data_IF_255414827460
#
_entry.id   IF_255414827460
#
_cell.length_a   1.000
_cell.length_b   1.000
_cell.length_c   1.000
_cell.angle_alpha   90.00
_cell.angle_beta   90.00
_cell.angle_gamma   90.00
#
_symmetry.space_group_name_H-M   'P 1'
#
loop_
_entity.id
_entity.type
_entity.pdbx_description
1 polymer ?
#
# COMPACT_ATOMS: atom_id res chain seq x y z
N UNK A 1 16.32 -44.34 -37.58
CA UNK A 1 16.74 -44.06 -35.63
C UNK A 1 16.85 -42.72 -35.47
N UNK A 2 16.50 -41.66 -34.73
CA UNK A 2 16.27 -40.49 -34.47
C UNK A 2 16.61 -40.40 -33.14
N UNK A 3 17.53 -40.22 -32.29
CA UNK A 3 17.92 -40.13 -31.08
C UNK A 3 17.42 -38.40 -30.79
N UNK A 4 16.25 -38.44 -29.88
CA UNK A 4 16.46 -37.05 -29.69
C UNK A 4 16.80 -36.85 -27.97
N UNK A 5 17.52 -36.07 -27.94
CA UNK A 5 18.26 -35.75 -26.79
C UNK A 5 17.64 -34.66 -26.33
N UNK A 6 16.70 -34.49 -25.10
CA UNK A 6 15.79 -34.10 -24.22
C UNK A 6 16.61 -33.28 -23.27
N UNK A 7 16.92 -31.88 -23.80
CA UNK A 7 17.40 -30.92 -22.47
C UNK A 7 16.32 -31.51 -20.99
N UNK A 8 16.55 -31.56 -20.66
CA UNK A 8 15.99 -31.70 -19.23
C UNK A 8 16.28 -30.25 -18.08
N UNK A 9 15.75 -29.55 -18.36
CA UNK A 9 16.23 -27.86 -17.85
C UNK A 9 15.73 -28.13 -16.67
N UNK A 10 16.58 -27.81 -15.56
CA UNK A 10 16.31 -28.56 -14.05
C UNK A 10 15.83 -27.25 -13.59
N UNK A 11 14.15 -27.59 -13.07
CA UNK A 11 13.32 -25.87 -12.42
C UNK A 11 13.99 -25.73 -11.35
N UNK A 12 15.16 -24.96 -11.22
CA UNK A 12 15.08 -24.52 -9.62
C UNK A 12 14.21 -24.40 -8.65
N UNK A 13 13.63 -25.03 -8.21
CA UNK A 13 12.87 -24.64 -7.14
C UNK A 13 13.46 -23.88 -5.92
N UNK A 14 13.28 -22.20 -6.11
CA UNK A 14 13.42 -21.81 -5.24
C UNK A 14 12.76 -22.24 -4.03
N UNK A 15 13.50 -22.08 -2.88
CA UNK A 15 12.92 -22.56 -1.67
C UNK A 15 12.63 -20.96 -1.30
N UNK A 16 11.19 -21.17 -0.61
CA UNK A 16 10.37 -20.21 -0.25
C UNK A 16 11.37 -19.14 0.82
N UNK A 17 11.85 -18.27 0.65
CA UNK A 17 12.19 -17.41 1.78
C UNK A 17 11.58 -17.68 3.08
N UNK A 18 12.33 -17.74 4.63
CA UNK A 18 11.92 -17.70 5.77
C UNK A 18 12.11 -16.29 6.09
N UNK A 19 11.39 -15.48 5.76
CA UNK A 19 10.88 -14.22 5.73
C UNK A 19 11.23 -13.79 7.28
N UNK A 20 11.36 -14.24 8.11
CA UNK A 20 11.33 -14.03 9.41
C UNK A 20 12.98 -14.32 10.20
N UNK A 21 13.56 -14.98 8.94
CA UNK A 21 14.92 -15.19 9.52
C UNK A 21 15.84 -15.37 8.19
N UNK A 22 15.10 -15.01 7.20
CA UNK A 22 16.30 -14.64 5.81
C UNK A 22 16.27 -13.21 5.20
N UNK A 23 15.63 -12.19 5.42
CA UNK A 23 15.52 -10.85 5.44
C UNK A 23 16.73 -10.31 5.86
N UNK A 24 17.47 -9.28 5.42
CA UNK A 24 17.63 -8.08 5.87
C UNK A 24 17.15 -6.99 6.49
N UNK A 25 17.32 -6.63 7.69
CA UNK A 25 16.14 -5.39 8.77
C UNK A 25 17.38 -4.87 9.20
N UNK A 26 17.14 -3.26 9.00
CA UNK A 26 17.64 -2.16 9.43
C UNK A 26 16.79 -1.75 10.10
N UNK A 27 17.06 -1.08 11.00
CA UNK A 27 16.75 0.20 11.96
C UNK A 27 17.13 1.52 11.43
N UNK A 28 15.98 2.29 11.17
CA UNK A 28 15.63 3.32 9.98
C UNK A 28 16.37 4.85 10.28
N UNK A 29 16.94 4.85 12.01
CA UNK A 29 17.70 6.15 11.89
C UNK A 29 19.07 6.13 12.29
N UNK A 30 20.17 4.78 12.16
CA UNK A 30 21.27 4.32 12.39
C UNK A 30 21.88 3.30 11.63
N UNK A 31 21.19 2.63 10.65
CA UNK A 31 20.99 1.83 9.62
C UNK A 31 21.81 0.03 10.69
N UNK A 32 21.43 0.36 12.14
CA UNK A 32 21.86 -1.19 12.26
C UNK A 32 21.41 -2.08 11.86
N UNK A 33 21.98 -3.86 11.51
CA UNK A 33 21.33 -4.81 11.59
C UNK A 33 20.39 -5.27 12.72
N UNK A 34 18.87 -5.82 12.40
CA UNK A 34 17.83 -5.92 13.33
C UNK A 34 17.71 -7.10 13.25
N UNK A 35 17.21 -8.00 13.99
CA UNK A 35 16.41 -9.43 13.46
C UNK A 35 14.54 -9.66 14.13
N UNK A 36 13.96 -9.90 14.07
CA UNK A 36 12.60 -10.34 14.12
C UNK A 36 12.08 -10.02 15.46
N UNK A 37 12.70 -10.77 16.78
CA UNK A 37 12.52 -10.02 17.74
C UNK A 37 12.49 -8.66 18.03
N UNK A 38 13.49 -7.74 17.58
CA UNK A 38 13.58 -6.40 18.04
C UNK A 38 12.24 -5.50 17.43
N UNK A 39 11.91 -6.10 15.64
CA UNK A 39 10.63 -5.56 15.31
C UNK A 39 9.55 -5.84 16.07
N UNK A 40 9.33 -7.50 16.42
CA UNK A 40 8.20 -7.63 17.02
C UNK A 40 8.39 -6.54 18.84
N UNK A 41 9.50 -6.56 19.12
CA UNK A 41 9.75 -5.29 20.42
C UNK A 41 8.47 -4.25 20.20
N UNK A 42 9.41 -3.91 19.18
CA UNK A 42 9.10 -2.69 18.93
C UNK A 42 7.21 -2.39 18.36
N UNK A 43 6.76 -3.36 17.61
CA UNK A 43 5.02 -3.66 17.27
C UNK A 43 4.31 -3.84 18.87
N UNK A 44 4.86 -4.46 19.92
CA UNK A 44 4.50 -4.64 20.97
C UNK A 44 4.11 -3.50 21.59
N UNK A 45 5.18 -2.59 21.37
CA UNK A 45 4.89 -1.39 22.01
C UNK A 45 4.20 -0.31 21.23
N UNK A 46 3.49 -0.83 19.76
CA UNK A 46 3.13 0.18 19.02
C UNK A 46 0.97 0.20 19.63
N UNK A 47 0.52 0.95 19.03
CA UNK A 47 -0.82 1.03 18.61
C UNK A 47 -1.31 0.75 17.33
N UNK A 48 -0.51 1.21 16.54
CA UNK A 48 -0.42 1.63 14.94
C UNK A 48 0.95 0.71 14.46
N UNK A 49 0.25 -0.30 13.74
CA UNK A 49 1.56 -0.64 12.85
C UNK A 49 1.85 -0.75 11.49
N UNK A 50 2.14 0.42 10.55
CA UNK A 50 2.14 0.97 9.28
C UNK A 50 3.11 -0.19 8.71
N UNK A 51 2.67 -0.71 7.68
CA UNK A 51 3.35 -1.66 6.47
C UNK A 51 3.64 -1.29 5.38
N UNK A 52 4.90 -0.05 5.08
CA UNK A 52 5.06 0.23 3.90
C UNK A 52 4.96 -0.55 2.77
N UNK A 53 4.86 -1.07 1.65
CA UNK A 53 4.84 -1.90 0.38
C UNK A 53 5.67 -1.30 -1.02
N UNK A 54 6.44 -1.84 -1.67
CA UNK A 54 6.11 -1.78 -3.06
C UNK A 54 5.22 -2.80 -3.93
N UNK A 55 3.99 -2.43 -4.47
CA UNK A 55 3.05 -3.55 -5.18
C UNK A 55 2.77 -4.48 -5.85
N UNK A 56 4.28 -4.67 -6.22
CA UNK A 56 4.56 -5.76 -7.17
C UNK A 56 5.76 -6.97 -6.29
N UNK A 57 6.26 -6.34 -5.44
CA UNK A 57 7.03 -7.17 -3.87
C UNK A 57 7.12 -8.06 -3.51
N UNK A 58 6.82 -9.89 -3.82
CA UNK A 58 5.88 -11.01 -3.60
C UNK A 58 6.99 -11.48 -1.78
N UNK A 59 7.89 -10.88 -1.68
CA UNK A 59 8.73 -11.12 -0.26
C UNK A 59 8.10 -10.03 0.25
N UNK A 60 7.95 -9.18 -0.22
CA UNK A 60 7.37 -8.21 1.20
C UNK A 60 6.36 -8.32 1.47
N UNK A 61 5.37 -8.56 0.50
CA UNK A 61 3.96 -8.92 1.01
C UNK A 61 4.06 -10.54 1.96
N UNK A 62 5.05 -11.71 1.81
CA UNK A 62 5.39 -12.57 2.58
C UNK A 62 5.83 -12.15 3.97
N UNK A 63 6.52 -10.93 3.90
CA UNK A 63 6.80 -10.09 5.04
C UNK A 63 5.55 -9.78 5.91
N UNK A 64 5.03 -8.77 5.39
CA UNK A 64 3.35 -8.11 5.66
C UNK A 64 2.51 -9.35 6.29
N UNK A 65 2.69 -10.48 5.53
CA UNK A 65 2.07 -11.58 6.34
C UNK A 65 2.15 -11.97 7.60
N UNK A 66 3.29 -12.17 7.53
CA UNK A 66 4.29 -12.68 8.87
C UNK A 66 4.01 -11.83 9.98
N UNK A 67 4.26 -10.43 9.79
CA UNK A 67 3.73 -9.64 10.51
C UNK A 67 2.56 -9.64 11.42
N UNK A 68 1.21 -9.96 10.35
CA UNK A 68 -0.05 -9.74 10.69
C UNK A 68 -0.24 -10.73 11.22
N UNK A 69 0.33 -11.98 10.74
CA UNK A 69 0.29 -13.30 11.42
C UNK A 69 0.31 -13.61 12.96
N UNK A 70 1.61 -12.90 13.15
CA UNK A 70 2.30 -12.48 14.35
C UNK A 70 1.44 -11.73 15.58
N UNK A 71 1.00 -10.71 15.07
CA UNK A 71 0.20 -9.70 15.78
C UNK A 71 -1.05 -10.33 16.12
N UNK A 72 -2.00 -10.96 15.58
CA UNK A 72 -2.97 -11.55 15.21
C UNK A 72 -2.99 -12.70 16.33
N UNK A 73 -1.94 -13.32 16.22
CA UNK A 73 -1.91 -14.53 17.21
C UNK A 73 -1.56 -13.69 18.65
N UNK A 74 -0.70 -12.94 18.72
CA UNK A 74 -0.35 -12.08 20.19
C UNK A 74 -1.29 -11.36 20.51
N UNK A 75 -2.05 -10.33 20.13
CA UNK A 75 -2.98 -9.88 20.14
C UNK A 75 -4.46 -9.74 19.53
N UNK A 76 -5.39 -11.04 20.03
CA UNK A 76 -6.58 -11.27 19.02
C UNK A 76 -7.62 -10.70 18.71
N UNK A 77 -7.63 -8.96 19.43
CA UNK A 77 -8.69 -8.32 19.10
C UNK A 77 -8.43 -7.10 18.78
N UNK A 78 -7.13 -7.46 17.79
CA UNK A 78 -6.56 -6.28 16.63
C UNK A 78 -7.49 -6.48 15.28
N UNK A 79 -7.43 -5.27 14.56
CA UNK A 79 -7.54 -5.63 13.14
C UNK A 79 -6.14 -5.23 12.11
N UNK A 80 -6.90 -5.70 11.01
CA UNK A 80 -5.74 -5.83 9.98
C UNK A 80 -6.80 -3.81 8.70
N UNK A 81 -6.18 -3.02 8.39
CA UNK A 81 -6.64 -2.07 7.80
C UNK A 81 -5.82 -2.00 6.93
N UNK A 82 -6.49 -2.09 5.80
CA UNK A 82 -6.07 -2.24 3.85
C UNK A 82 -5.94 -0.90 3.18
N UNK A 83 -5.11 -0.57 2.56
CA UNK A 83 -5.61 0.69 1.48
C UNK A 83 -6.29 0.05 0.25
N UNK A 84 -6.26 -1.30 -0.31
CA UNK A 84 -5.98 -2.19 -1.02
C UNK A 84 -7.71 -1.96 -1.36
N UNK A 85 -8.61 -1.72 -0.18
CA UNK A 85 -9.75 -1.58 -0.15
C UNK A 85 -10.45 -0.12 0.11
N UNK A 86 -11.54 0.23 -0.88
CA UNK A 86 -12.37 1.51 -0.38
C UNK A 86 -13.58 1.03 0.52
N UNK A 87 -13.90 1.96 1.20
CA UNK A 87 -14.95 2.37 2.34
C UNK A 87 -16.41 1.53 1.71
N UNK A 88 -16.75 1.92 0.65
CA UNK A 88 -18.17 1.07 -0.28
C UNK A 88 -17.78 -0.52 -0.17
N UNK A 89 -16.70 -0.73 -0.21
CA UNK A 89 -16.38 -2.67 -0.14
C UNK A 89 -16.60 -3.36 1.30
N UNK A 90 -16.81 -1.97 2.33
CA UNK A 90 -16.60 -2.95 3.79
C UNK A 90 -17.80 -4.22 3.81
N UNK A 91 -18.97 -3.48 3.46
CA UNK A 91 -19.93 -4.50 3.33
C UNK A 91 -19.49 -5.88 2.85
N UNK A 92 -18.94 -6.21 1.97
CA UNK A 92 -18.16 -7.37 0.99
C UNK A 92 -17.27 -7.82 1.71
N UNK A 93 -16.61 -7.02 2.54
CA UNK A 93 -15.57 -7.75 3.04
C UNK A 93 -16.30 -8.25 4.19
N UNK A 94 -16.73 -7.66 5.31
CA UNK A 94 -17.58 -8.55 6.67
C UNK A 94 -18.23 -9.64 5.92
N UNK A 95 -19.40 -9.90 4.64
CA UNK A 95 -20.04 -10.60 4.49
C UNK A 95 -19.09 -12.14 4.21
N UNK A 96 -17.66 -11.56 3.35
CA UNK A 96 -17.05 -12.62 3.40
C UNK A 96 -16.16 -13.56 4.39
N UNK A 97 -15.49 -12.23 5.39
CA UNK A 97 -15.05 -12.93 6.74
C UNK A 97 -16.18 -13.43 7.63
N UNK A 98 -17.50 -13.19 7.63
CA UNK A 98 -18.40 -14.22 8.07
C UNK A 98 -19.02 -15.58 7.67
N UNK A 99 -18.01 -15.64 6.37
CA UNK A 99 -18.92 -17.28 5.74
C UNK A 99 -19.81 -16.70 5.03
N UNK A 100 -20.63 -15.61 4.71
CA UNK A 100 -22.28 -15.66 4.20
C UNK A 100 -21.60 -15.60 2.82
N UNK A 101 -20.27 -15.34 2.20
CA UNK A 101 -20.00 -15.43 0.85
C UNK A 101 -18.88 -15.97 0.63
N UNK A 102 -18.51 -16.84 -0.35
CA UNK A 102 -18.03 -17.45 -0.85
C UNK A 102 -16.47 -16.41 -1.55
N UNK A 103 -15.55 -17.25 -1.74
CA UNK A 103 -13.94 -16.01 -2.25
C UNK A 103 -14.34 -15.56 -3.70
N UNK A 104 -14.95 -16.42 -4.76
CA UNK A 104 -15.13 -16.32 -5.90
C UNK A 104 -16.09 -15.26 -5.63
N UNK A 105 -17.76 -14.69 -5.14
CA UNK A 105 -18.21 -14.12 -5.04
C UNK A 105 -17.58 -12.54 -4.27
N UNK A 106 -16.98 -12.69 -3.40
CA UNK A 106 -16.03 -11.79 -2.96
C UNK A 106 -15.05 -10.68 -3.66
N UNK A 107 -14.27 -11.67 -4.32
CA UNK A 107 -13.60 -11.25 -5.82
C UNK A 107 -14.28 -10.33 -6.88
N UNK A 108 -15.62 -10.91 -6.88
CA UNK A 108 -16.45 -10.64 -8.36
C UNK A 108 -16.69 -8.61 -7.36
N UNK A 109 -17.30 -9.18 -6.55
CA UNK A 109 -17.75 -8.00 -5.98
C UNK A 109 -16.84 -6.66 -5.47
N UNK A 110 -15.24 -6.82 -5.30
CA UNK A 110 -14.60 -5.69 -5.01
C UNK A 110 -13.62 -5.32 -6.04
N UNK A 111 -13.12 -4.10 -5.82
CA UNK A 111 -12.96 -3.03 -6.80
C UNK A 111 -11.23 -3.86 -7.16
N UNK A 112 -10.63 -3.93 -6.05
CA UNK A 112 -9.29 -4.28 -5.68
C UNK A 112 -8.91 -5.82 -6.66
N UNK A 113 -9.24 -6.24 -6.97
CA UNK A 113 -9.35 -7.15 -7.63
C UNK A 113 -9.96 -7.42 -8.99
N UNK A 114 -9.81 -5.91 -9.28
CA UNK A 114 -9.99 -5.77 -11.07
C UNK A 114 -9.07 -6.13 -12.00
N UNK A 115 -7.84 -5.68 -11.18
CA UNK A 115 -6.85 -6.59 -12.32
C UNK A 115 -6.79 -8.12 -12.28
N UNK A 116 -7.28 -9.03 -11.51
CA UNK A 116 -7.48 -10.46 -11.98
C UNK A 116 -8.72 -10.23 -12.90
N UNK A 117 -9.71 -9.38 -12.79
CA UNK A 117 -10.33 -9.55 -13.82
C UNK A 117 -10.32 -9.29 -15.42
N UNK A 118 -9.38 -8.08 -15.32
CA UNK A 118 -8.64 -7.69 -16.72
C UNK A 118 -7.82 -9.05 -16.96
N UNK A 119 -6.70 -9.26 -16.03
CA UNK A 119 -6.19 -10.72 -16.72
C UNK A 119 -6.96 -11.87 -17.23
N UNK A 120 -7.83 -11.93 -16.74
CA UNK A 120 -8.69 -13.34 -16.90
C UNK A 120 -9.46 -12.82 -18.61
N UNK A 121 -9.74 -11.47 -18.83
CA UNK A 121 -10.89 -11.02 -20.44
C UNK A 121 -9.28 -11.69 -21.27
N UNK A 122 -8.10 -10.82 -20.49
CA UNK A 122 -6.76 -10.68 -21.40
C UNK A 122 -6.94 -12.41 -21.72
N UNK A 123 -6.18 -13.31 -20.78
CA UNK A 123 -6.24 -14.71 -21.16
C UNK A 123 -7.57 -15.38 -21.93
N UNK A 124 -8.61 -15.07 -21.87
CA UNK A 124 -9.29 -15.12 -22.45
C UNK A 124 -9.87 -14.74 -24.10
N UNK A 125 -8.87 -13.99 -24.45
CA UNK A 125 -8.75 -13.28 -25.55
C UNK A 125 -9.56 -12.40 -26.25
N UNK A 126 -10.32 -11.72 -25.13
CA UNK A 126 -11.25 -10.73 -24.95
C UNK A 126 -10.91 -9.20 -25.17
N UNK A 127 -9.58 -9.50 -24.62
CA UNK A 127 -8.56 -7.86 -24.77
C UNK A 127 -7.50 -8.17 -25.66
N UNK A 128 -7.32 -7.18 -26.43
CA UNK A 128 -5.81 -6.93 -27.06
C UNK A 128 -4.74 -6.98 -25.90
N UNK A 129 -3.45 -6.69 -26.33
CA UNK A 129 -1.81 -6.58 -25.62
C UNK A 129 -2.02 -5.05 -24.91
N UNK A 130 -2.26 -4.65 -26.12
CA UNK A 130 -2.35 -2.92 -25.97
C UNK A 130 -3.07 -2.40 -25.26
N UNK A 131 -4.38 -2.69 -24.90
CA UNK A 131 -5.38 -2.28 -24.24
C UNK A 131 -5.49 -2.78 -22.71
N UNK A 132 -4.50 -4.08 -22.90
CA UNK A 132 -4.59 -4.57 -21.45
C UNK A 132 -3.28 -4.07 -20.70
N UNK A 133 -2.64 -3.38 -21.59
CA UNK A 133 -1.48 -3.12 -20.77
C UNK A 133 -1.21 -1.26 -20.02
N UNK A 134 -2.64 -0.84 -21.03
CA UNK A 134 -3.65 0.33 -20.68
C UNK A 134 -4.15 0.72 -19.60
N UNK A 135 -4.56 -0.72 -19.49
CA UNK A 135 -5.88 -0.94 -18.41
C UNK A 135 -5.10 -1.44 -17.20
N UNK A 136 -4.27 -2.38 -17.33
CA UNK A 136 -3.47 -2.82 -15.95
C UNK A 136 -2.31 -1.98 -15.33
N UNK A 137 -1.90 -0.82 -16.02
CA UNK A 137 -0.84 -0.11 -15.40
C UNK A 137 -1.90 1.29 -14.54
N UNK A 138 -2.98 0.96 -14.63
CA UNK A 138 -3.80 2.07 -13.61
C UNK A 138 -4.42 1.15 -12.18
N UNK A 139 -4.52 -0.06 -12.38
CA UNK A 139 -5.15 -0.36 -11.35
C UNK A 139 -4.26 -1.62 -10.60
N UNK A 140 -3.82 -0.61 -8.97
CA UNK A 140 -2.62 -0.89 -8.62
C UNK A 140 -2.66 -2.31 -7.65
N UNK A 141 -3.21 -3.60 -8.12
CA UNK A 141 -2.94 -4.16 -6.89
C UNK A 141 -2.43 -5.45 -7.51
N UNK A 142 -1.55 -5.71 -8.42
CA UNK A 142 -1.00 -7.26 -8.93
C UNK A 142 -0.64 -8.44 -8.20
N UNK A 143 -1.40 -9.32 -8.95
CA UNK A 143 -1.40 -10.51 -7.94
C UNK A 143 -1.44 -10.95 -6.62
N UNK A 144 -3.16 -10.13 -6.78
CA UNK A 144 -4.09 -10.44 -5.39
C UNK A 144 -3.94 -11.78 -5.04
N UNK A 145 -4.09 -12.74 -5.46
CA UNK A 145 -4.44 -14.45 -5.03
C UNK A 145 -2.80 -15.10 -4.46
N UNK A 146 -1.69 -14.21 -4.49
CA UNK A 146 -0.83 -14.39 -3.89
C UNK A 146 -0.19 -13.20 -2.65
N UNK A 147 -0.50 -11.91 -2.81
CA UNK A 147 0.13 -11.00 -2.64
C UNK A 147 -1.01 -10.69 -1.36
N UNK A 148 -1.43 -10.71 -1.81
CA UNK A 148 -2.89 -9.95 -0.19
C UNK A 148 -4.27 -11.12 0.02
N UNK A 149 -4.39 -11.72 -0.74
CA UNK A 149 -5.48 -12.26 -0.05
C UNK A 149 -4.92 -13.37 0.75
N UNK A 150 -3.67 -13.91 0.86
CA UNK A 150 -3.38 -14.73 2.66
C UNK A 150 -3.40 -13.90 3.71
N UNK A 151 -3.50 -12.50 3.55
CA UNK A 151 -3.44 -11.79 4.40
C UNK A 151 -4.85 -11.26 4.99
N UNK A 152 -5.79 -11.58 4.34
CA UNK A 152 -6.96 -11.39 4.23
C UNK A 152 -7.98 -12.59 4.83
N UNK A 153 -7.07 -13.96 4.01
CA UNK A 153 -7.71 -14.89 4.93
C UNK A 153 -6.95 -15.25 6.24
N UNK A 154 -5.37 -14.79 6.47
CA UNK A 154 -5.14 -14.52 7.52
C UNK A 154 -6.05 -13.80 8.89
N UNK A 155 -6.49 -12.89 8.55
CA UNK A 155 -7.37 -12.11 9.51
C UNK A 155 -8.63 -12.89 9.43
N UNK A 156 -9.11 -13.33 8.66
CA UNK A 156 -10.78 -14.35 8.81
C UNK A 156 -10.19 -15.56 9.46
N UNK A 157 -9.24 -15.97 9.55
CA UNK A 157 -8.96 -17.73 9.92
C UNK A 157 -8.70 -17.06 11.65
N UNK A 158 -8.07 -15.64 12.02
CA UNK A 158 -7.89 -15.36 13.03
C UNK A 158 -9.26 -14.47 13.93
N UNK A 159 -10.56 -14.31 13.19
CA UNK A 159 -11.57 -13.40 13.79
C UNK A 159 -11.69 -12.35 13.54
N UNK A 160 -10.49 -11.89 13.06
CA UNK A 160 -10.13 -10.26 13.21
C UNK A 160 -10.85 -9.76 11.78
N UNK A 161 -10.94 -8.46 12.27
CA UNK A 161 -11.62 -7.63 11.38
C UNK A 161 -10.51 -7.00 10.45
N UNK A 162 -11.10 -6.72 8.64
CA UNK A 162 -10.23 -6.21 7.90
C UNK A 162 -11.14 -5.04 7.32
N UNK A 163 -10.26 -3.70 7.65
CA UNK A 163 -11.05 -2.64 7.21
C UNK A 163 -10.70 -2.13 6.02
N UNK A 164 -11.50 -1.12 4.97
CA UNK A 164 -11.67 -1.27 4.11
C UNK A 164 -11.29 0.61 4.34
N UNK A 165 -9.90 1.01 4.18
CA UNK A 165 -9.36 1.97 4.47
C UNK A 165 -9.68 2.67 4.21
N UNK A 166 -9.59 2.67 2.82
CA UNK A 166 -9.31 4.29 1.60
C UNK A 166 -10.40 4.73 1.08
N UNK A 167 -10.46 5.70 0.56
CA UNK A 167 -11.08 6.75 -0.57
C UNK A 167 -11.79 5.64 -1.63
N UNK A 168 -12.93 5.99 -2.31
CA UNK A 168 -13.53 5.58 -3.33
C UNK A 168 -12.62 5.98 -4.91
N UNK A 169 -11.35 5.60 -4.67
CA UNK A 169 -10.35 6.74 -5.67
C UNK A 169 -10.86 7.00 -6.68
N UNK A 170 -11.56 6.69 -7.58
CA UNK A 170 -12.34 6.74 -9.13
C UNK A 170 -13.33 7.88 -9.14
N UNK A 171 -13.65 8.35 -7.72
CA UNK A 171 -14.34 9.27 -7.16
C UNK A 171 -13.79 10.54 -6.87
N UNK A 172 -13.98 10.57 -5.16
CA UNK A 172 -13.73 11.32 -4.58
C UNK A 172 -12.06 12.24 -4.38
N UNK A 173 -11.05 10.98 -4.84
CA UNK A 173 -9.47 11.24 -4.84
C UNK A 173 -9.60 12.08 -6.14
N UNK A 174 -10.34 11.65 -7.71
CA UNK A 174 -10.07 11.99 -8.85
C UNK A 174 -10.91 13.43 -8.63
N UNK A 175 -12.13 14.08 -7.86
CA UNK A 175 -12.78 15.42 -8.28
C UNK A 175 -11.69 15.91 -7.20
N UNK A 176 -11.17 15.51 -5.74
CA UNK A 176 -10.29 16.62 -5.06
C UNK A 176 -8.96 17.13 -6.97
N UNK A 177 -8.78 15.97 -7.25
CA UNK A 177 -7.31 16.40 -8.34
C UNK A 177 -8.03 17.23 -9.40
N UNK A 178 -9.42 17.11 -9.76
CA UNK A 178 -9.62 17.94 -11.05
C UNK A 178 -10.09 19.59 -10.98
N UNK A 179 -10.70 19.45 -9.27
CA UNK A 179 -11.75 20.80 -8.93
C UNK A 179 -11.13 21.12 -7.83
N UNK A 180 -10.40 20.31 -6.89
CA UNK A 180 -9.87 20.96 -5.46
C UNK A 180 -10.91 20.53 -4.31
N UNK A 181 -10.48 20.83 -3.30
CA UNK A 181 -11.20 19.97 -1.92
C UNK A 181 -12.47 20.84 -2.28
N UNK A 182 -12.60 21.94 -2.39
CA UNK A 182 -13.75 22.90 -1.71
C UNK A 182 -15.29 22.30 -3.03
N UNK A 183 -15.13 21.02 -4.09
CA UNK A 183 -16.25 20.44 -4.66
C UNK A 183 -16.44 19.41 -3.79
N UNK A 184 -15.89 18.93 -3.04
CA UNK A 184 -15.78 17.85 -1.74
C UNK A 184 -16.80 18.45 -1.20
N UNK A 185 -16.81 19.49 -0.54
CA UNK A 185 -17.81 20.24 -0.02
C UNK A 185 -19.58 19.45 -0.18
N UNK A 186 -19.47 20.07 -1.33
CA UNK A 186 -21.20 20.01 -2.11
C UNK A 186 -22.12 18.59 -2.60
N UNK A 187 -21.80 17.31 -0.82
CA UNK A 187 -21.68 16.22 -0.86
C UNK A 187 -23.13 15.75 0.10
N UNK A 188 -23.25 14.49 0.39
CA UNK A 188 -24.54 14.39 0.84
C UNK A 188 -24.14 13.93 2.17
N UNK A 189 -24.68 13.39 3.10
CA UNK A 189 -23.42 12.95 4.27
C UNK A 189 -23.45 11.07 3.88
N UNK A 190 -24.13 10.29 3.34
CA UNK A 190 -24.11 9.42 2.88
C UNK A 190 -22.72 9.64 2.30
N UNK A 191 -22.36 10.02 1.27
CA UNK A 191 -21.13 10.51 0.76
C UNK A 191 -19.89 10.69 1.28
N UNK A 192 -20.15 11.60 2.38
CA UNK A 192 -18.93 12.72 2.77
C UNK A 192 -18.61 11.47 3.94
N UNK A 193 -19.15 10.14 4.16
CA UNK A 193 -18.81 9.23 5.25
C UNK A 193 -18.09 8.01 4.50
N UNK A 194 -17.24 8.64 3.26
CA UNK A 194 -16.89 7.48 2.44
C UNK A 194 -15.64 7.97 2.30
N UNK A 195 -15.41 9.25 2.51
CA UNK A 195 -13.67 9.78 2.55
C UNK A 195 -13.48 11.17 3.11
N UNK A 196 -12.41 11.18 3.84
CA UNK A 196 -11.74 12.31 4.10
C UNK A 196 -11.05 13.56 3.31
N UNK A 197 -10.96 14.95 3.89
CA UNK A 197 -10.27 15.77 3.30
C UNK A 197 -9.45 16.53 4.77
N UNK A 198 -8.42 16.50 4.31
CA UNK A 198 -6.96 17.27 5.30
C UNK A 198 -7.96 18.87 5.45
N UNK A 199 -6.94 19.05 6.68
CA UNK A 199 -7.54 20.95 7.07
C UNK A 199 -6.61 21.61 6.11
N UNK A 200 -5.82 21.26 5.61
CA UNK A 200 -5.00 22.07 4.65
C UNK A 200 -3.83 21.03 3.57
N UNK A 201 -3.25 21.45 3.22
CA UNK A 201 -2.59 21.03 1.99
C UNK A 201 -1.15 21.77 2.33
N UNK A 202 -0.41 20.21 3.19
CA UNK A 202 0.82 20.45 3.71
C UNK A 202 2.01 21.17 2.99
N UNK A 203 2.97 21.68 3.35
CA UNK A 203 4.12 22.37 2.95
C UNK A 203 4.99 21.56 3.76
N UNK A 204 6.39 21.55 2.95
CA UNK A 204 7.48 20.60 3.40
C UNK A 204 7.80 19.72 3.02
N UNK A 205 8.78 18.54 3.56
CA UNK A 205 9.42 16.89 3.11
C UNK A 205 8.25 16.46 2.31
N UNK A 206 7.34 15.77 2.61
CA UNK A 206 6.43 15.48 1.86
C UNK A 206 5.79 15.66 0.22
N UNK A 207 5.69 16.88 0.39
CA UNK A 207 5.21 17.76 -0.80
C UNK A 207 6.53 17.94 -1.47
N UNK A 208 7.70 17.92 -1.28
CA UNK A 208 8.50 18.29 -2.10
C UNK A 208 9.30 17.14 -2.79
N UNK A 209 8.99 15.71 -1.57
CA UNK A 209 8.96 14.46 -2.73
C UNK A 209 7.97 13.87 -3.04
N UNK A 210 7.39 14.57 -3.77
CA UNK A 210 5.95 14.05 -4.25
C UNK A 210 6.54 14.95 -5.74
N UNK A 211 7.08 15.95 -5.98
CA UNK A 211 7.36 16.64 -6.82
C UNK A 211 8.55 15.78 -7.47
N UNK A 212 9.68 15.94 -6.74
CA UNK A 212 10.79 15.04 -6.92
C UNK A 212 10.66 13.46 -7.80
N UNK A 213 9.62 12.80 -7.18
CA UNK A 213 9.21 11.54 -7.76
C UNK A 213 8.23 12.00 -9.10
N UNK A 214 7.44 12.73 -8.91
CA UNK A 214 6.52 12.42 -10.35
C UNK A 214 7.17 13.72 -11.23
N UNK A 215 7.82 14.39 -11.30
CA UNK A 215 8.57 15.27 -12.05
C UNK A 215 9.95 15.08 -12.16
N UNK A 216 10.69 14.53 -11.43
CA UNK A 216 11.74 14.84 -11.34
C UNK A 216 12.85 15.79 -10.91
N UNK A 217 11.86 17.02 -10.21
CA UNK A 217 12.20 18.30 -10.38
C UNK A 217 11.59 18.99 -8.72
N UNK A 218 12.08 19.61 -8.43
CA UNK A 218 11.34 20.45 -7.58
C UNK A 218 10.07 21.00 -8.08
N UNK A 219 9.39 21.93 -7.15
CA UNK A 219 8.20 22.71 -7.20
C UNK A 219 8.67 24.13 -7.98
N UNK A 220 8.23 25.01 -9.12
CA UNK A 220 8.59 26.03 -9.35
C UNK A 220 9.71 26.11 -10.67
N UNK A 221 10.48 24.82 -10.61
CA UNK A 221 11.43 24.67 -11.49
C UNK A 221 10.76 24.42 -12.92
N UNK A 222 11.64 24.88 -14.14
CA UNK A 222 10.94 24.56 -15.35
C UNK A 222 10.93 23.23 -15.73
N UNK A 223 10.09 22.78 -16.70
CA UNK A 223 9.75 21.27 -16.84
C UNK A 223 11.62 21.34 -18.03
N UNK A 224 12.45 20.37 -18.00
CA UNK A 224 13.40 20.17 -19.30
C UNK A 224 12.53 20.21 -20.23
N UNK A 225 13.44 20.48 -21.32
CA UNK A 225 12.12 20.67 -22.73
C UNK A 225 13.40 19.22 -23.54
N UNK A 226 13.96 18.60 -22.72
CA UNK A 226 15.43 17.66 -23.03
C UNK A 226 14.37 16.64 -24.38
N UNK A 227 14.06 16.50 -25.13
CA UNK A 227 13.50 15.42 -25.85
C UNK A 227 14.15 13.82 -26.04
N UNK A 228 15.73 13.66 -25.36
CA UNK A 228 16.53 12.89 -25.70
C UNK A 228 16.90 11.68 -24.09
N UNK A 229 15.77 10.76 -24.33
CA UNK A 229 16.54 9.51 -24.39
C UNK A 229 15.58 8.33 -23.72
N UNK A 230 15.08 7.71 -24.48
CA UNK A 230 14.07 6.71 -24.04
C UNK A 230 13.92 5.92 -22.88
N UNK A 231 14.75 5.93 -21.63
CA UNK A 231 15.02 5.31 -20.68
C UNK A 231 14.88 6.07 -19.16
N UNK A 232 13.73 6.62 -19.23
CA UNK A 232 13.59 7.59 -17.66
C UNK A 232 12.81 9.10 -17.92
N UNK A 233 12.22 9.51 -19.03
CA UNK A 233 11.88 10.43 -18.90
C UNK A 233 10.50 10.50 -18.27
N UNK A 234 10.35 11.14 -17.05
CA UNK A 234 9.34 11.51 -16.20
C UNK A 234 8.53 12.46 -17.52
N UNK A 235 7.48 12.14 -17.35
CA UNK A 235 5.76 12.79 -18.27
C UNK A 235 6.28 14.19 -17.43
N UNK A 236 6.66 15.03 -18.30
CA UNK A 236 6.51 16.69 -18.55
C UNK A 236 5.52 17.15 -17.86
N UNK A 237 4.80 16.83 -16.54
CA UNK A 237 3.82 17.24 -15.97
C UNK A 237 4.20 18.69 -15.39
N UNK A 238 3.53 19.40 -15.75
CA UNK A 238 3.11 21.32 -14.79
C UNK A 238 3.18 21.05 -13.50
N UNK A 239 3.31 21.67 -12.64
CA UNK A 239 2.99 22.00 -11.35
C UNK A 239 1.61 21.86 -10.88
N UNK A 240 0.31 22.80 -11.79
CA UNK A 240 -0.81 22.64 -11.69
C UNK A 240 -1.43 20.88 -11.64
N UNK A 241 -0.79 20.07 -12.49
CA UNK A 241 -1.26 18.79 -12.86
C UNK A 241 -0.45 17.97 -11.53
N UNK A 242 0.57 17.96 -10.98
CA UNK A 242 0.80 17.45 -9.88
C UNK A 242 0.34 18.29 -8.32
N UNK A 243 0.04 19.26 -8.45
CA UNK A 243 -0.56 19.70 -7.20
C UNK A 243 -2.15 18.82 -7.29
N UNK A 244 -3.39 18.85 -8.36
CA UNK A 244 -4.20 18.47 -8.42
C UNK A 244 -3.71 17.06 -7.94
N UNK A 245 -2.49 15.73 -8.40
CA UNK A 245 -1.94 14.82 -8.17
C UNK A 245 -2.16 14.75 -6.77
N UNK A 246 -1.41 15.75 -6.08
CA UNK A 246 -0.92 15.35 -4.47
C UNK A 246 -2.30 16.06 -4.05
N UNK A 247 -3.13 16.77 -4.51
CA UNK A 247 -4.78 16.99 -3.66
C UNK A 247 -5.50 15.44 -3.41
N UNK A 248 -5.06 14.31 -4.94
CA UNK A 248 -5.84 13.57 -4.87
C UNK A 248 -5.14 12.21 -3.68
N UNK A 249 -3.76 12.02 -3.30
CA UNK A 249 -2.88 11.69 -2.43
C UNK A 249 -3.48 12.06 -1.21
N UNK A 250 -3.76 12.93 -0.73
CA UNK A 250 -4.59 13.50 0.26
C UNK A 250 -5.18 13.53 0.94
N UNK A 251 -6.30 13.19 -0.20
CA UNK A 251 -8.07 12.30 0.35
C UNK A 251 -7.28 10.97 0.70
N UNK A 252 -6.56 10.85 -0.20
CA UNK A 252 -6.44 9.30 0.57
C UNK A 252 -5.43 8.95 1.79
N UNK A 253 -4.31 9.71 2.22
CA UNK A 253 -3.68 9.63 3.44
C UNK A 253 -4.81 10.00 4.52
N UNK A 254 -5.64 11.06 4.37
CA UNK A 254 -6.40 11.63 5.00
C UNK A 254 -7.81 10.44 5.85
N UNK A 255 -8.14 9.64 4.62
CA UNK A 255 -9.30 8.85 4.63
C UNK A 255 -9.07 7.38 5.19
N UNK A 256 -7.96 7.09 4.99
CA UNK A 256 -6.84 6.01 5.48
C UNK A 256 -6.36 6.40 7.33
N UNK A 257 -5.96 7.66 7.35
CA UNK A 257 -5.86 7.40 8.94
C UNK A 257 -6.88 7.97 9.65
N UNK A 258 -8.04 8.45 8.73
CA UNK A 258 -9.41 8.80 9.81
C UNK A 258 -9.82 7.27 9.86
N UNK A 259 -9.95 6.02 9.07
CA UNK A 259 -10.45 4.67 9.21
C UNK A 259 -9.48 3.91 10.30
N UNK A 260 -8.21 4.21 10.23
CA UNK A 260 -7.32 3.90 11.57
C UNK A 260 -7.56 3.96 12.94
N UNK A 261 -8.23 5.52 12.96
CA UNK A 261 -8.10 6.52 14.37
C UNK A 261 -9.54 5.85 14.87
N UNK A 262 -10.38 5.26 13.63
CA UNK A 262 -12.07 4.99 13.95
C UNK A 262 -11.73 3.83 14.49
N UNK A 263 -11.17 2.59 14.14
CA UNK A 263 -10.87 1.11 14.09
C UNK A 263 -10.11 1.23 15.32
N UNK A 264 -9.37 1.94 16.13
CA UNK A 264 -8.53 2.20 17.28
C UNK A 264 -9.61 2.69 18.19
N UNK A 265 -10.38 3.68 18.01
CA UNK A 265 -11.58 4.47 18.84
C UNK A 265 -12.64 3.67 19.18
N UNK A 266 -13.11 2.30 18.04
CA UNK A 266 -13.65 1.56 18.33
C UNK A 266 -13.70 -0.18 19.24
N UNK A 267 -12.10 0.17 19.73
CA UNK A 267 -11.67 -0.98 20.59
C UNK A 267 -10.50 -1.86 20.22
N UNK A 268 -9.80 -1.68 19.15
CA UNK A 268 -8.77 -2.93 18.92
C UNK A 268 -7.63 -2.32 19.45
N UNK A 269 -7.07 -3.18 19.65
CA UNK A 269 -6.24 -3.35 20.82
C UNK A 269 -4.50 -3.01 19.64
N UNK A 270 -4.86 -3.26 18.87
CA UNK A 270 -3.71 -2.86 17.62
C UNK A 270 -4.20 -2.62 16.18
N UNK A 271 -3.76 -1.85 15.24
CA UNK A 271 -4.49 -1.92 13.83
C UNK A 271 -3.15 -1.89 13.47
N UNK A 272 -3.06 -2.87 12.28
CA UNK A 272 -2.05 -3.31 11.43
C UNK A 272 -2.65 -2.95 10.04
N UNK A 273 -2.22 -1.46 9.13
CA UNK A 273 -1.94 -1.56 8.27
C UNK A 273 -1.28 -0.79 7.05
N UNK A 274 -1.89 -1.82 5.98
CA UNK A 274 -0.78 -1.57 4.93
C UNK A 274 -1.38 -0.89 3.66
N UNK A 275 0.07 -0.67 3.18
CA UNK A 275 -0.33 0.70 2.45
C UNK A 275 0.88 0.83 1.43
N UNK A 276 0.70 1.03 0.42
CA UNK A 276 2.22 1.27 -0.60
C UNK A 276 3.05 2.93 0.30
N UNK A 277 4.43 2.38 -0.19
CA UNK A 277 5.32 3.11 0.72
C UNK A 277 5.32 4.66 0.79
N UNK A 278 5.10 5.14 -0.18
CA UNK A 278 5.06 6.21 -0.62
C UNK A 278 4.79 7.61 0.71
N UNK A 279 2.65 6.51 1.00
CA UNK A 279 2.09 6.92 2.00
C UNK A 279 2.90 7.26 3.70
N UNK A 280 3.56 6.70 3.96
CA UNK A 280 4.17 6.22 4.89
C UNK A 280 5.60 6.33 5.36
N UNK A 281 6.41 6.55 3.95
CA UNK A 281 7.63 6.93 4.69
C UNK A 281 8.08 8.35 4.58
N UNK A 282 8.95 8.72 5.63
CA UNK A 282 9.67 9.74 5.94
C UNK A 282 8.47 10.68 6.38
N UNK A 283 7.50 10.15 7.44
CA UNK A 283 6.51 11.07 8.31
C UNK A 283 6.02 11.25 7.10
N UNK A 284 5.24 10.16 5.74
CA UNK A 284 4.50 10.22 4.79
C UNK A 284 2.79 11.20 5.16
N UNK A 285 2.13 11.35 4.36
CA UNK A 285 1.13 12.34 4.69
C UNK A 285 -0.01 11.18 5.58
N UNK A 286 -0.27 10.02 5.31
CA UNK A 286 -0.85 8.88 5.88
C UNK A 286 -0.29 9.24 7.44
N UNK A 287 1.02 9.34 7.94
CA UNK A 287 1.48 9.30 8.86
C UNK A 287 1.44 10.75 9.78
N UNK A 288 1.53 11.59 9.35
CA UNK A 288 0.95 12.89 9.72
C UNK A 288 -0.26 13.14 9.81
N UNK A 289 -1.63 12.79 9.29
CA UNK A 289 -3.11 12.52 9.13
C UNK A 289 -3.32 11.84 10.85
N UNK A 290 -2.71 10.46 10.70
CA UNK A 290 -2.53 9.75 11.58
C UNK A 290 -2.58 10.70 12.96
N UNK A 291 -0.94 11.13 13.12
CA UNK A 291 -1.04 12.17 14.69
C UNK A 291 -1.65 12.82 14.64
N UNK A 292 -2.25 13.73 13.56
CA UNK A 292 -3.29 14.88 14.46
C UNK A 292 -4.22 14.28 14.38
N UNK A 293 -5.24 13.01 14.27
CA UNK A 293 -6.26 12.78 14.39
C UNK A 293 -6.33 11.75 16.08
N UNK A 294 -5.33 11.14 16.06
CA UNK A 294 -4.76 10.54 17.26
C UNK A 294 -3.32 10.68 18.13
N UNK A 295 -3.18 11.55 18.34
CA UNK A 295 -2.17 12.12 18.65
C UNK A 295 -1.62 11.49 20.27
N UNK A 296 -2.08 10.30 20.40
CA UNK A 296 -1.93 9.28 21.45
C UNK A 296 -1.33 8.13 21.38
N UNK A 297 -1.92 7.85 20.32
CA UNK A 297 -1.33 6.61 18.98
C UNK A 297 0.29 6.64 18.95
N UNK A 298 1.14 5.31 19.68
CA UNK A 298 1.90 5.12 19.59
C UNK A 298 2.18 4.51 18.19
N UNK A 299 2.75 4.93 16.98
CA UNK A 299 2.81 4.14 15.61
C UNK A 299 4.77 3.86 15.67
N UNK A 300 4.73 2.86 14.74
CA UNK A 300 5.73 2.27 14.36
C UNK A 300 5.87 1.99 13.08
N UNK A 301 6.11 2.27 11.75
CA UNK A 301 6.28 2.40 10.33
C UNK A 301 7.55 1.21 10.04
N UNK A 302 6.83 0.31 9.30
CA UNK A 302 7.81 -0.95 8.60
C UNK A 302 8.11 -0.64 7.04
N UNK A 303 9.26 -0.32 6.62
CA UNK A 303 9.08 -0.80 5.37
C UNK A 303 9.63 -1.52 4.32
N UNK A 304 8.93 -2.72 3.53
CA UNK A 304 9.73 -2.93 2.90
C UNK A 304 10.02 -2.82 1.21
N UNK A 305 11.01 -2.99 0.77
CA UNK A 305 11.74 -2.01 -0.21
C UNK A 305 12.46 -3.63 -1.26
N UNK A 306 12.06 -3.92 -2.24
CA UNK A 306 12.71 -4.57 -3.52
C UNK A 306 14.29 -4.19 -3.91
N UNK A 307 14.80 -3.99 -2.69
CA UNK A 307 16.25 -3.90 -2.88
C UNK A 307 16.74 -4.95 -2.40
N UNK A 308 18.30 -5.14 -2.47
CA UNK A 308 19.69 -5.90 -2.19
C UNK A 308 20.67 -4.95 -1.61
N UNK A 309 20.80 -5.42 -0.13
CA UNK A 309 22.59 -4.71 0.03
C UNK A 309 22.66 -5.19 1.63
N UNK A 310 23.97 -4.91 1.83
CA UNK A 310 24.76 -5.50 3.44
C UNK A 310 24.79 -4.35 4.11
N UNK A 311 24.35 -3.26 4.00
CA UNK A 311 24.26 -1.70 4.39
C UNK A 311 22.76 -1.20 4.27
N UNK A 312 22.24 -0.09 5.18
CA UNK A 312 21.04 0.73 4.51
C UNK A 312 21.73 1.63 3.78
N UNK A 313 21.23 1.75 2.49
CA UNK A 313 21.81 2.98 2.04
C UNK A 313 21.29 4.36 2.43
N UNK A 314 22.24 5.55 2.51
CA UNK A 314 22.26 6.87 2.90
C UNK A 314 20.61 7.06 2.88
N UNK A 315 20.28 7.10 1.51
CA UNK A 315 18.78 7.42 0.61
C UNK A 315 17.47 7.02 1.92
N UNK A 316 17.94 5.66 2.29
CA UNK A 316 16.76 5.25 3.55
C UNK A 316 17.18 5.30 4.35
N UNK A 317 18.04 6.44 4.89
CA UNK A 317 18.21 6.84 6.17
C UNK A 317 17.17 7.82 6.94
N UNK A 318 16.22 6.89 7.95
CA UNK A 318 15.01 8.14 8.32
C UNK A 318 13.96 7.81 8.04
N UNK A 319 13.76 6.73 6.23
CA UNK A 319 12.92 6.72 5.84
C UNK A 319 11.38 5.93 6.75
N UNK A 320 11.37 4.75 8.08
CA UNK A 320 10.96 4.27 8.50
C UNK A 320 11.66 4.01 9.69
N UNK A 321 11.24 3.35 10.65
CA UNK A 321 11.51 2.80 12.02
C UNK A 321 12.20 1.31 11.57
N UNK A 322 11.58 0.93 10.51
CA UNK A 322 12.73 -0.16 10.40
C UNK A 322 12.44 -0.08 8.69
N UNK A 323 13.67 -0.74 7.87
CA UNK A 323 13.69 -0.77 6.18
C UNK A 323 14.24 -2.47 6.32
N UNK A 324 12.76 -3.25 5.29
CA UNK A 324 13.21 -4.46 5.45
C UNK A 324 13.80 -4.29 3.76
N UNK A 325 14.83 -4.80 3.27
CA UNK A 325 15.15 -5.43 1.74
C UNK A 325 14.98 -7.06 2.05
N UNK A 326 14.38 -6.90 0.82
CA UNK A 326 13.66 -8.22 -0.11
C UNK A 326 14.21 -8.52 -0.96
N UNK A 327 15.59 -8.70 -1.67
CA UNK A 327 16.37 -9.07 -2.44
C UNK A 327 17.48 -9.94 -1.86
#
# INVERSE_FOLDING_TARGET
MLVLCGCAGSVRVVEPVDVRAGLVIYRGDDGAVVRWPEIMKAVAGADVIVLGEEHDDAVGHGFQLAIVEDVLQRWPDSAVSMEMFDRTEQAVIDDYLADFIDLETFQERTASTRWLKLSRQYAAGELNRKTFEKRIARLGWPDWESNYQPIVDAAKAAGAPVIAANTPWLVYMSVARREGFERLDDVTAAQRSLFEVPDRIPEGEYRKRFWEVLAGRAEGEPADDDDGDEQGAHPGFDDETILGMFRGQLVMDATMAASIAETRQAGAEKVVHLVGHFHCDFEGGLVQELRSRDPRARIVVITALSEAGTELRDEDLGRADFVVYTR
#
